data_IF_334117905793
#
_entry.id   IF_334117905793
#
_cell.length_a   1.000
_cell.length_b   1.000
_cell.length_c   1.000
_cell.angle_alpha   90.00
_cell.angle_beta   90.00
_cell.angle_gamma   90.00
#
_symmetry.space_group_name_H-M   'P 1'
#
loop_
_entity.id
_entity.type
_entity.pdbx_description
1 polymer ?
#
# COMPACT_ATOMS: atom_id res chain seq x y z
N UNK A 1 -13.62 -47.48 -6.47
CA UNK A 1 -12.81 -46.54 -6.84
C UNK A 1 -13.50 -45.39 -7.11
N UNK A 2 -13.59 -44.32 -5.85
CA UNK A 2 -13.92 -42.62 -6.27
C UNK A 2 -13.38 -41.93 -5.68
N UNK A 3 -12.53 -41.39 -5.15
CA UNK A 3 -11.90 -40.48 -4.17
C UNK A 3 -12.73 -38.83 -4.06
N UNK A 4 -12.37 -38.65 -2.61
CA UNK A 4 -13.18 -37.08 -2.40
C UNK A 4 -12.37 -36.37 -2.78
N UNK A 5 -13.19 -35.16 -3.71
CA UNK A 5 -12.55 -33.93 -3.77
C UNK A 5 -12.93 -33.03 -2.76
N UNK A 6 -11.60 -32.47 -2.47
CA UNK A 6 -11.93 -31.49 -1.35
C UNK A 6 -12.70 -29.79 -2.05
N UNK A 7 -14.27 -29.79 -0.71
CA UNK A 7 -14.09 -28.00 -0.89
C UNK A 7 -12.99 -27.28 -0.17
N UNK A 8 -12.69 -26.63 -0.73
CA UNK A 8 -11.37 -25.73 -0.36
C UNK A 8 -11.91 -24.35 0.15
N UNK A 9 -12.26 -24.42 1.19
CA UNK A 9 -12.38 -23.40 2.56
C UNK A 9 -10.54 -22.76 2.33
N UNK A 10 -10.90 -21.91 1.77
CA UNK A 10 -9.77 -20.98 2.32
C UNK A 10 -9.97 -19.17 2.89
N UNK A 11 -10.02 -19.66 4.14
CA UNK A 11 -11.12 -18.33 4.97
C UNK A 11 -9.35 -17.57 4.65
N UNK A 12 -9.39 -16.00 4.13
CA UNK A 12 -8.61 -14.88 3.92
C UNK A 12 -9.77 -13.88 5.14
N UNK A 13 -9.63 -14.34 6.05
CA UNK A 13 -9.95 -13.44 7.49
C UNK A 13 -8.49 -12.53 7.66
N UNK A 14 -8.68 -11.46 7.26
CA UNK A 14 -7.59 -10.37 7.49
C UNK A 14 -6.31 -10.28 8.82
N UNK A 15 -5.11 -10.76 8.17
CA UNK A 15 -3.93 -10.17 9.08
C UNK A 15 -3.81 -8.95 9.69
N UNK A 16 -5.14 -7.80 9.43
CA UNK A 16 -5.14 -6.20 10.21
C UNK A 16 -5.74 -6.66 11.64
N UNK A 17 -6.50 -7.87 11.93
CA UNK A 17 -6.81 -7.94 12.75
C UNK A 17 -5.50 -8.22 13.86
N UNK A 18 -5.20 -9.04 13.91
CA UNK A 18 -3.90 -9.65 14.95
C UNK A 18 -3.03 -8.24 15.27
N UNK A 19 -2.62 -7.55 14.34
CA UNK A 19 -2.22 -6.14 14.89
C UNK A 19 -3.07 -5.44 15.95
N UNK A 20 -4.50 -5.66 15.31
CA UNK A 20 -5.29 -4.98 16.34
C UNK A 20 -5.48 -5.23 18.04
N UNK A 21 -5.44 -6.18 17.76
CA UNK A 21 -5.20 -7.62 18.95
C UNK A 21 -4.31 -7.77 19.83
N UNK A 22 -3.11 -7.05 19.45
CA UNK A 22 -1.75 -7.04 20.09
C UNK A 22 -1.63 -5.54 20.89
N UNK A 23 -1.86 -4.51 19.73
CA UNK A 23 -2.06 -3.02 20.34
C UNK A 23 -2.72 -2.59 21.36
N UNK A 24 -4.19 -3.75 21.39
CA UNK A 24 -5.32 -3.70 22.79
C UNK A 24 -4.85 -4.18 23.79
N UNK A 25 -3.78 -5.54 23.53
CA UNK A 25 -3.08 -6.62 24.86
C UNK A 25 -2.25 -5.86 25.17
N UNK A 26 -1.82 -4.69 24.82
CA UNK A 26 -0.46 -3.67 25.10
C UNK A 26 -0.94 -2.49 26.20
N UNK A 27 -2.39 -2.29 26.07
CA UNK A 27 -2.98 -0.69 26.95
C UNK A 27 -2.74 0.18 25.85
N UNK A 28 -2.50 0.22 24.61
CA UNK A 28 -2.52 1.17 23.75
C UNK A 28 -3.67 1.81 22.96
N UNK A 29 -4.46 0.60 22.64
CA UNK A 29 -6.11 0.79 22.38
C UNK A 29 -6.87 0.55 23.30
N UNK A 30 -8.20 1.33 23.43
CA UNK A 30 -8.90 1.02 24.70
C UNK A 30 -9.92 0.19 24.16
N UNK A 31 -10.48 -1.08 25.04
CA UNK A 31 -11.47 -1.47 24.83
C UNK A 31 -12.37 -1.43 24.18
N UNK A 32 -13.24 0.17 24.44
CA UNK A 32 -14.02 1.15 23.64
C UNK A 32 -13.59 1.52 22.76
N UNK A 33 -12.74 1.81 22.01
CA UNK A 33 -11.91 1.68 20.44
C UNK A 33 -12.16 0.58 19.85
N UNK A 34 -12.07 -0.74 20.75
CA UNK A 34 -12.09 -1.98 19.76
C UNK A 34 -13.42 -2.64 19.45
N UNK A 35 -14.91 -1.52 20.94
CA UNK A 35 -16.11 -1.96 20.68
C UNK A 35 -16.75 -1.06 19.40
N UNK A 36 -16.35 0.10 18.93
CA UNK A 36 -16.30 0.17 17.83
C UNK A 36 -15.94 0.18 16.52
N UNK A 37 -14.48 -0.94 16.70
CA UNK A 37 -14.32 -1.68 15.67
C UNK A 37 -15.62 -2.72 15.11
N UNK A 38 -15.96 -3.22 16.45
CA UNK A 38 -17.02 -4.60 16.06
C UNK A 38 -18.02 -4.35 15.54
N UNK A 39 -17.62 -2.75 15.87
CA UNK A 39 -19.81 -2.01 15.35
C UNK A 39 -19.07 -0.87 14.12
N UNK A 40 -18.73 -1.39 13.14
CA UNK A 40 -19.03 -0.53 12.09
C UNK A 40 -18.85 0.52 11.43
N UNK A 41 -18.25 1.71 12.25
CA UNK A 41 -18.19 3.01 12.68
C UNK A 41 -16.66 3.60 13.34
N UNK A 42 -15.96 2.91 13.79
CA UNK A 42 -15.13 3.34 14.05
C UNK A 42 -14.39 4.71 13.54
N UNK A 43 -14.40 5.66 13.60
CA UNK A 43 -14.07 6.59 12.77
C UNK A 43 -12.63 6.70 12.02
N UNK A 44 -13.25 6.45 11.21
CA UNK A 44 -11.86 6.90 9.57
C UNK A 44 -10.50 7.37 9.85
N UNK A 45 -11.00 8.31 10.48
CA UNK A 45 -10.29 9.39 10.67
C UNK A 45 -9.40 8.98 12.38
N UNK A 46 -9.68 7.83 13.59
CA UNK A 46 -8.55 7.60 14.39
C UNK A 46 -7.72 6.66 13.70
N UNK A 47 -8.19 5.45 13.16
CA UNK A 47 -7.24 4.44 12.19
C UNK A 47 -6.05 5.43 11.10
N UNK A 48 -6.85 6.43 10.83
CA UNK A 48 -5.90 6.99 9.74
C UNK A 48 -4.76 7.87 10.72
N UNK A 49 -4.97 8.81 11.91
CA UNK A 49 -4.40 9.02 13.02
C UNK A 49 -3.71 8.35 13.47
N UNK A 50 -3.72 6.74 13.84
CA UNK A 50 -2.87 6.34 14.18
C UNK A 50 -2.04 5.33 13.02
N UNK A 51 -2.05 5.25 11.92
CA UNK A 51 -1.23 5.01 10.90
C UNK A 51 -0.23 6.44 10.43
N UNK A 52 -1.02 7.45 11.03
CA UNK A 52 0.44 8.87 10.95
C UNK A 52 1.29 8.38 11.82
N UNK A 53 1.01 8.05 13.42
CA UNK A 53 1.60 8.33 14.64
C UNK A 53 2.47 7.30 14.89
N UNK A 54 2.32 6.23 14.65
CA UNK A 54 2.69 4.63 15.03
C UNK A 54 3.24 3.91 13.84
N UNK A 55 2.97 4.30 12.59
CA UNK A 55 3.36 3.80 11.26
C UNK A 55 4.45 4.31 10.49
N UNK A 56 4.22 6.07 10.38
CA UNK A 56 4.46 7.09 9.50
C UNK A 56 5.90 7.85 10.41
N UNK A 57 5.36 8.02 11.72
CA UNK A 57 6.28 8.71 12.49
C UNK A 57 7.60 7.61 12.65
N UNK A 58 7.76 6.74 13.16
CA UNK A 58 8.90 6.23 12.79
C UNK A 58 10.14 5.86 11.61
N UNK A 59 9.28 6.25 10.48
CA UNK A 59 9.91 6.22 9.05
C UNK A 59 11.15 7.60 9.19
N UNK A 60 12.14 6.89 8.32
CA UNK A 60 12.79 8.28 8.02
C UNK A 60 12.09 9.23 7.01
N UNK A 61 12.54 10.48 7.10
CA UNK A 61 11.45 11.20 5.98
C UNK A 61 11.48 11.27 4.69
N UNK A 62 12.70 10.69 4.24
CA UNK A 62 12.73 9.90 2.61
C UNK A 62 12.19 9.13 2.32
N UNK A 63 11.96 7.99 3.76
CA UNK A 63 11.66 6.80 2.99
C UNK A 63 9.62 7.13 2.97
N UNK A 64 9.68 8.00 4.03
CA UNK A 64 8.08 8.81 3.79
C UNK A 64 7.70 9.10 2.42
N UNK A 65 8.68 9.75 2.29
CA UNK A 65 8.58 10.65 1.11
C UNK A 65 8.65 10.04 -0.28
N UNK A 66 8.87 8.94 -0.70
CA UNK A 66 8.89 7.65 -1.27
C UNK A 66 7.70 6.85 -1.26
N UNK A 67 7.15 6.65 -0.34
CA UNK A 67 6.22 5.74 0.00
C UNK A 67 4.72 6.51 -0.24
N UNK A 68 5.11 8.10 -0.06
CA UNK A 68 4.12 9.09 -0.60
C UNK A 68 3.87 8.90 -1.83
N UNK A 69 5.09 9.22 -2.48
CA UNK A 69 5.37 9.52 -3.63
C UNK A 69 4.57 7.97 -4.80
N UNK A 70 5.23 6.88 -4.15
CA UNK A 70 5.11 6.04 -4.93
C UNK A 70 3.45 5.08 -4.64
N UNK A 71 2.31 5.89 -3.86
CA UNK A 71 0.96 5.48 -3.51
C UNK A 71 0.31 5.55 -4.87
N UNK A 72 0.70 6.73 -6.16
CA UNK A 72 0.43 6.74 -6.90
C UNK A 72 -0.16 5.14 -7.83
N UNK A 73 0.59 4.24 -7.49
CA UNK A 73 0.72 3.29 -8.18
C UNK A 73 0.20 1.93 -7.24
N UNK A 74 -0.70 1.12 -7.87
CA UNK A 74 -1.26 0.23 -6.94
C UNK A 74 0.05 -1.06 -6.67
N UNK A 75 0.55 -1.19 -7.77
CA UNK A 75 2.14 -2.14 -7.81
C UNK A 75 2.69 -1.28 -7.62
N UNK A 76 4.14 -1.85 -6.51
CA UNK A 76 5.44 -0.94 -6.46
C UNK A 76 6.04 -2.29 -7.20
N UNK A 77 6.72 -1.86 -8.01
CA UNK A 77 8.08 -2.85 -8.48
C UNK A 77 9.30 -2.17 -9.14
N UNK A 78 10.35 -2.53 -8.44
CA UNK A 78 11.73 -1.71 -8.69
C UNK A 78 11.75 -0.74 -9.47
N UNK A 79 12.10 -1.38 -10.99
CA UNK A 79 11.94 -0.96 -11.76
C UNK A 79 11.02 0.03 -12.30
N UNK A 80 9.79 0.09 -11.82
CA UNK A 80 8.88 1.53 -12.11
C UNK A 80 9.27 2.34 -11.30
N UNK A 81 9.71 2.12 -9.95
CA UNK A 81 10.25 3.39 -8.86
C UNK A 81 11.71 4.00 -9.15
N UNK A 82 12.38 3.05 -9.99
CA UNK A 82 13.72 3.49 -10.68
C UNK A 82 13.40 4.42 -11.54
N UNK A 83 12.61 4.38 -12.46
CA UNK A 83 11.69 4.97 -14.05
C UNK A 83 11.17 6.35 -13.47
N UNK A 84 9.82 5.94 -12.55
CA UNK A 84 8.98 7.07 -12.33
C UNK A 84 9.35 8.17 -10.92
N UNK A 85 10.49 7.14 -10.57
CA UNK A 85 10.37 7.99 -9.33
C UNK A 85 12.23 8.53 -8.55
N UNK A 86 12.71 8.09 -9.94
CA UNK A 86 14.38 8.43 -9.71
C UNK A 86 14.90 7.89 -8.68
N UNK A 87 14.74 6.43 -8.08
CA UNK A 87 14.68 5.68 -7.19
C UNK A 87 15.72 4.68 -7.26
N UNK A 88 17.14 5.01 -7.15
CA UNK A 88 18.04 3.86 -7.82
C UNK A 88 18.15 2.64 -6.76
N UNK A 89 17.66 2.70 -6.12
CA UNK A 89 17.59 1.74 -4.71
C UNK A 89 16.34 0.82 -4.16
N UNK A 90 15.06 1.35 -4.99
CA UNK A 90 13.85 0.97 -5.20
C UNK A 90 13.85 -0.40 -4.85
N UNK A 91 14.90 -1.44 -5.55
CA UNK A 91 14.82 -2.52 -5.08
C UNK A 91 15.00 -3.14 -2.93
N UNK A 92 15.84 -2.76 -2.70
CA UNK A 92 16.43 -2.94 -1.72
C UNK A 92 15.56 -2.29 -0.49
N UNK A 93 14.65 -1.24 -1.08
CA UNK A 93 14.08 -0.67 -0.14
C UNK A 93 12.80 -1.05 0.08
N UNK A 94 12.27 -1.75 -0.91
CA UNK A 94 10.99 -2.32 -0.90
C UNK A 94 11.19 -3.84 -0.24
N UNK A 95 12.24 -4.62 -0.57
CA UNK A 95 12.77 -5.73 0.26
C UNK A 95 12.61 -5.53 2.00
N UNK A 96 13.76 -4.59 2.14
CA UNK A 96 13.66 -4.06 3.54
C UNK A 96 12.03 -4.12 4.22
N UNK A 97 11.46 -2.95 3.29
CA UNK A 97 9.67 -2.95 3.64
C UNK A 97 8.80 -3.66 4.13
N UNK A 98 9.04 -5.05 3.14
CA UNK A 98 8.33 -6.28 2.69
C UNK A 98 9.39 -6.83 4.01
N UNK A 99 10.00 -6.98 4.40
CA UNK A 99 10.45 -7.64 5.38
C UNK A 99 10.14 -7.10 6.86
N UNK A 100 10.24 -6.23 7.20
CA UNK A 100 9.42 -5.42 8.45
C UNK A 100 8.12 -6.13 8.71
N UNK A 101 7.26 -6.23 7.91
CA UNK A 101 6.11 -7.25 7.67
C UNK A 101 4.75 -6.03 7.98
N UNK A 102 5.00 -5.07 7.93
CA UNK A 102 3.88 -4.48 9.19
C UNK A 102 3.16 -3.11 7.59
N UNK A 103 3.64 -3.03 6.37
CA UNK A 103 2.43 -2.39 5.61
C UNK A 103 2.73 -2.95 4.03
N UNK A 104 4.02 -3.64 3.42
CA UNK A 104 3.77 -4.01 2.22
C UNK A 104 4.05 -5.41 2.03
N UNK A 105 3.68 -5.81 1.34
CA UNK A 105 2.92 -7.31 1.03
C UNK A 105 3.40 -7.78 -0.69
N UNK A 106 4.28 -8.70 -0.37
CA UNK A 106 4.89 -9.02 -1.41
C UNK A 106 3.46 -9.97 -2.07
N UNK A 107 3.57 -9.77 -3.66
CA UNK A 107 2.05 -10.13 -4.35
C UNK A 107 3.09 -10.83 -5.62
N UNK A 108 4.29 -10.95 -5.61
CA UNK A 108 5.00 -11.64 -6.75
C UNK A 108 7.01 -11.63 -6.56
N UNK A 109 7.39 -12.18 -7.83
CA UNK A 109 8.44 -11.81 -7.65
C UNK A 109 9.22 -10.84 -7.17
N UNK A 110 9.39 -9.92 -8.28
CA UNK A 110 9.18 -8.23 -8.07
C UNK A 110 8.04 -7.24 -7.63
N UNK A 111 7.33 -7.60 -7.46
CA UNK A 111 5.82 -6.52 -6.62
C UNK A 111 5.17 -6.77 -5.71
N UNK A 112 4.81 -5.61 -5.40
CA UNK A 112 4.76 -5.24 -3.86
C UNK A 112 3.74 -4.44 -3.86
N UNK A 113 2.90 -4.56 -2.81
CA UNK A 113 1.71 -3.98 -2.60
C UNK A 113 1.53 -3.13 -1.32
N UNK A 114 1.18 -1.69 -1.33
CA UNK A 114 0.84 -1.54 0.08
C UNK A 114 -0.35 -1.44 0.59
N UNK A 115 -0.76 -1.38 1.98
CA UNK A 115 -1.73 -1.90 2.22
C UNK A 115 -3.01 -0.62 1.86
N UNK A 116 -4.31 -1.59 2.18
CA UNK A 116 -4.79 -0.22 0.73
C UNK A 116 -5.24 1.19 1.52
N UNK A 117 -5.58 0.86 3.29
CA UNK A 117 -5.68 1.68 3.73
C UNK A 117 -4.42 3.42 3.84
N UNK A 118 -3.11 2.28 4.07
CA UNK A 118 -2.00 3.11 3.99
C UNK A 118 -1.62 3.72 2.70
N UNK A 119 -2.20 3.28 1.62
CA UNK A 119 -2.13 3.95 -0.05
C UNK A 119 -3.35 4.99 -0.04
N UNK A 120 -4.20 5.15 0.68
CA UNK A 120 -5.22 6.11 0.50
C UNK A 120 -4.55 7.46 1.25
N UNK A 121 -4.19 7.19 2.78
CA UNK A 121 -3.68 8.17 3.09
C UNK A 121 -2.12 8.84 2.83
N UNK A 122 -1.11 8.10 2.29
CA UNK A 122 -0.46 8.86 1.64
C UNK A 122 -0.41 9.34 0.37
N UNK A 123 -1.76 8.79 -0.27
CA UNK A 123 -2.37 9.40 -1.10
C UNK A 123 -2.52 11.16 -1.12
N UNK A 124 -3.67 10.52 0.11
CA UNK A 124 -3.92 12.25 0.55
C UNK A 124 -3.13 13.49 0.72
N UNK A 125 -1.72 12.78 1.28
CA UNK A 125 -0.77 13.40 1.49
C UNK A 125 -0.09 14.28 0.07
N UNK A 126 -0.18 13.59 -0.88
CA UNK A 126 0.71 14.17 -2.16
C UNK A 126 -0.28 15.04 -2.73
N UNK A 127 1.08 16.10 -3.40
CA UNK A 127 -0.34 17.47 -3.67
C UNK A 127 -0.26 17.02 -5.52
N UNK A 128 -1.84 17.34 -5.50
CA UNK A 128 -2.38 17.07 -6.66
C UNK A 128 -1.35 16.96 -8.10
N UNK A 129 -0.68 17.74 -8.21
CA UNK A 129 0.07 18.35 -9.65
C UNK A 129 1.19 16.94 -9.67
N UNK A 130 1.91 17.05 -8.37
CA UNK A 130 3.02 16.20 -8.41
C UNK A 130 2.46 14.25 -8.65
N UNK A 131 1.24 14.35 -7.97
CA UNK A 131 0.80 12.91 -8.68
C UNK A 131 0.00 12.97 -9.72
N UNK A 132 0.15 14.19 -10.74
CA UNK A 132 -0.50 13.98 -11.91
C UNK A 132 1.07 14.16 -12.71
N UNK A 133 2.26 14.28 -12.44
CA UNK A 133 3.55 14.41 -13.36
C UNK A 133 4.14 12.46 -12.55
N UNK A 134 3.87 12.07 -11.78
CA UNK A 134 4.44 11.06 -11.39
C UNK A 134 3.22 9.69 -12.00
N UNK A 135 2.39 9.77 -12.13
CA UNK A 135 1.15 9.03 -12.97
C UNK A 135 1.61 9.13 -14.76
N UNK A 136 2.15 9.97 -14.96
CA UNK A 136 2.82 10.52 -16.33
C UNK A 136 4.23 9.54 -16.62
N UNK A 137 4.85 9.54 -16.00
CA UNK A 137 6.28 8.76 -16.17
C UNK A 137 5.83 7.33 -15.70
N UNK A 138 4.46 6.99 -15.07
CA UNK A 138 4.47 5.27 -14.81
C UNK A 138 3.70 5.16 -15.80
N UNK A 139 3.34 6.08 -16.63
CA UNK A 139 2.30 5.76 -17.93
C UNK A 139 2.99 5.29 -19.23
N UNK A 140 4.04 5.70 -19.20
CA UNK A 140 5.33 5.57 -19.62
C UNK A 140 6.23 4.29 -19.68
N UNK A 141 6.35 4.26 -18.48
CA UNK A 141 7.01 2.64 -18.24
C UNK A 141 5.80 1.58 -18.42
N UNK A 142 4.93 1.79 -18.02
CA UNK A 142 3.70 0.80 -17.81
C UNK A 142 3.43 0.57 -20.02
N UNK A 143 3.57 1.38 -20.77
CA UNK A 143 3.21 0.78 -22.50
C UNK A 143 4.56 0.77 -22.51
N UNK A 144 5.71 0.74 -22.08
CA UNK A 144 7.40 0.44 -22.89
C UNK A 144 7.57 -1.28 -22.61
N UNK A 145 6.76 -1.50 -21.34
CA UNK A 145 6.52 -3.31 -20.46
C UNK A 145 5.50 -4.13 -20.87
N UNK A 146 4.91 -3.37 -21.27
CA UNK A 146 3.30 -3.99 -22.45
C UNK A 146 2.19 -4.46 -21.51
N UNK A 147 1.98 -3.49 -20.20
CA UNK A 147 1.31 -3.51 -18.84
C UNK A 147 0.05 -2.64 -19.67
N UNK A 148 -0.45 -2.51 -20.31
CA UNK A 148 -1.64 -1.81 -20.95
C UNK A 148 -2.90 -1.12 -20.12
N UNK A 149 -3.16 -1.93 -19.19
CA UNK A 149 -4.08 -1.78 -18.52
C UNK A 149 -4.05 -0.97 -16.96
N UNK A 150 -2.39 -1.30 -16.72
CA UNK A 150 -2.12 -0.25 -15.68
C UNK A 150 -1.53 1.27 -16.46
N UNK A 151 -0.92 0.72 -17.96
CA UNK A 151 -0.54 2.63 -18.63
C UNK A 151 -2.33 3.29 -18.70
N UNK A 152 -2.64 2.61 -19.28
CA UNK A 152 -4.31 3.60 -18.78
C UNK A 152 -4.59 3.97 -17.38
N UNK A 153 -4.59 3.38 -16.64
CA UNK A 153 -5.19 3.85 -15.23
C UNK A 153 -4.18 5.15 -14.93
N UNK A 154 -3.08 5.11 -15.53
CA UNK A 154 -1.81 5.94 -14.97
C UNK A 154 -2.23 7.64 -15.74
N UNK A 155 -2.59 7.34 -17.35
CA UNK A 155 -2.84 8.10 -17.72
C UNK A 155 -4.48 8.79 -17.50
N UNK A 156 -5.53 8.36 -17.19
CA UNK A 156 -6.58 8.65 -16.75
C UNK A 156 -5.89 9.38 -15.42
N UNK A 157 -5.73 9.46 -14.35
CA UNK A 157 -4.94 9.40 -12.96
C UNK A 157 -3.69 10.94 -13.61
N UNK A 158 -2.85 11.01 -14.36
CA UNK A 158 -2.58 12.50 -15.00
C UNK A 158 -3.18 13.25 -15.25
N UNK A 159 -4.66 12.92 -16.28
CA UNK A 159 -5.39 13.65 -16.76
C UNK A 159 -4.83 13.64 -18.19
N UNK A 160 -4.28 12.59 -18.91
CA UNK A 160 -3.83 12.50 -20.06
C UNK A 160 -4.64 11.53 -21.13
N UNK A 161 -5.21 11.57 -22.19
CA UNK A 161 -5.59 11.13 -23.34
C UNK A 161 -4.80 10.55 -23.93
N UNK A 162 -4.05 9.25 -23.84
CA UNK A 162 -3.32 8.45 -24.30
C UNK A 162 -3.03 8.67 -25.84
#
# INVERSE_FOLDING_TARGET
>A
MLAPSVSRSAKFAGRPARFLTQAAAQGRVTPADLADLEGGDAPLGTLFTYLAQEVLGPLDPALRGLLTRSSVFEELIPALLEDALDEPRARTLLETLAGSGTFLIRAGEDTYRAHPLLRAHLRGLLPPAEAREIAARGAAFFERTGRLRRALAAHLLAGNTA
#
